data_IF_965639108306
#
_entry.id   IF_965639108306
#
_cell.length_a   1.000
_cell.length_b   1.000
_cell.length_c   1.000
_cell.angle_alpha   90.00
_cell.angle_beta   90.00
_cell.angle_gamma   90.00
#
_symmetry.space_group_name_H-M   'P 1'
#
loop_
_entity.id
_entity.type
_entity.pdbx_description
1 polymer ?
#
# COMPACT_ATOMS: atom_id res chain seq x y z
N UNK A 1 -15.53 0.19 -10.30
CA UNK A 1 -14.30 1.06 -9.64
C UNK A 1 -14.98 1.77 -8.08
N UNK A 2 -14.04 1.25 -7.20
CA UNK A 2 -14.06 2.01 -5.93
C UNK A 2 -13.11 2.67 -5.37
N UNK A 3 -13.22 3.97 -4.70
CA UNK A 3 -12.27 4.58 -4.41
C UNK A 3 -12.54 5.60 -2.82
N UNK A 4 -12.08 5.12 -2.11
CA UNK A 4 -12.45 5.30 -0.51
C UNK A 4 -11.57 6.26 0.19
N UNK A 5 -11.78 7.30 1.12
CA UNK A 5 -10.76 8.26 1.44
C UNK A 5 -11.42 7.97 2.98
N UNK A 6 -10.55 6.91 4.24
CA UNK A 6 -11.43 6.89 5.12
C UNK A 6 -10.84 7.74 6.38
N UNK A 7 -11.10 7.90 7.43
CA UNK A 7 -10.38 8.82 8.82
C UNK A 7 -9.79 7.54 9.62
N UNK A 8 -8.80 7.75 10.60
CA UNK A 8 -8.32 7.00 11.43
C UNK A 8 -8.98 7.21 12.87
N UNK A 9 -8.71 6.18 13.43
CA UNK A 9 -9.13 6.34 14.78
C UNK A 9 -8.59 7.14 15.85
N UNK A 10 -9.37 8.10 16.76
CA UNK A 10 -8.56 8.98 17.85
C UNK A 10 -7.11 9.08 18.10
N UNK A 11 -6.93 7.20 18.41
CA UNK A 11 -5.54 7.07 18.95
C UNK A 11 -4.37 6.89 17.98
N UNK A 12 -4.51 6.72 16.12
CA UNK A 12 -4.44 7.15 15.38
C UNK A 12 -3.65 7.98 14.42
N UNK A 13 -4.99 8.83 14.60
CA UNK A 13 -4.95 10.31 14.07
C UNK A 13 -3.96 11.28 14.15
N UNK A 14 -3.41 10.91 14.84
CA UNK A 14 -1.63 11.65 14.96
C UNK A 14 -0.80 11.24 14.39
N UNK A 15 -0.98 10.34 13.74
CA UNK A 15 -0.09 9.44 13.30
C UNK A 15 -0.06 9.38 11.72
N UNK A 16 -1.41 8.51 11.27
CA UNK A 16 -1.79 8.33 9.95
C UNK A 16 -2.83 9.43 9.79
N UNK A 17 -2.81 10.00 8.39
CA UNK A 17 -3.24 11.07 7.85
C UNK A 17 -4.55 10.54 7.31
N UNK A 18 -4.73 9.36 6.52
CA UNK A 18 -6.05 8.86 6.01
C UNK A 18 -5.33 7.13 5.88
N UNK A 19 -6.31 6.42 5.57
CA UNK A 19 -6.51 5.39 4.69
C UNK A 19 -7.09 5.55 2.91
N UNK A 20 -6.88 4.66 2.63
CA UNK A 20 -7.06 5.14 1.22
C UNK A 20 -7.28 3.66 0.68
N UNK A 21 -8.40 3.34 0.75
CA UNK A 21 -8.97 1.94 -0.40
C UNK A 21 -8.95 2.51 -1.68
N UNK A 22 -8.71 1.39 -2.76
CA UNK A 22 -8.83 1.26 -4.04
C UNK A 22 -9.27 -0.37 -4.81
N UNK A 23 -10.53 0.21 -5.35
CA UNK A 23 -11.10 -1.37 -6.06
C UNK A 23 -11.14 -1.33 -7.58
N UNK A 24 -10.58 -1.90 -8.62
CA UNK A 24 -10.80 -1.89 -9.67
C UNK A 24 -11.23 -3.76 -9.87
N UNK A 25 -12.40 -3.61 -10.65
CA UNK A 25 -12.54 -5.20 -11.08
C UNK A 25 -12.31 -4.85 -12.85
N UNK A 26 -11.90 -5.80 -13.57
CA UNK A 26 -11.60 -5.32 -14.84
C UNK A 26 -12.85 -6.82 -15.16
N UNK A 27 -13.45 -6.27 -16.30
CA UNK A 27 -14.44 -7.41 -17.09
C UNK A 27 -13.19 -7.43 -18.09
N UNK A 28 -12.82 -8.88 -18.55
CA UNK A 28 -12.66 -9.05 -19.86
C UNK A 28 -11.18 -8.60 -20.27
N UNK A 29 -10.40 -8.17 -19.61
CA UNK A 29 -9.18 -7.48 -19.82
C UNK A 29 -8.08 -7.92 -21.01
N UNK A 30 -8.16 -8.52 -22.33
CA UNK A 30 -7.05 -9.01 -23.18
C UNK A 30 -6.13 -7.99 -23.31
N UNK A 31 -6.50 -7.14 -22.65
CA UNK A 31 -5.09 -6.09 -22.44
C UNK A 31 -4.53 -5.80 -21.30
N UNK A 32 -3.54 -5.98 -20.94
CA UNK A 32 -2.63 -5.73 -19.39
C UNK A 32 -2.64 -3.84 -19.20
N UNK A 33 -3.73 -3.12 -18.83
CA UNK A 33 -3.80 -2.21 -18.18
C UNK A 33 -2.22 -1.14 -17.66
N UNK A 34 -1.70 -0.61 -18.33
CA UNK A 34 -0.81 0.06 -17.72
C UNK A 34 -1.12 1.65 -17.24
N UNK A 35 -1.26 1.97 -15.77
CA UNK A 35 -1.48 3.16 -15.07
C UNK A 35 -0.03 3.92 -15.12
N UNK A 36 -0.02 4.44 -15.56
CA UNK A 36 1.14 6.13 -15.52
C UNK A 36 0.97 6.21 -13.59
N UNK A 37 2.32 6.52 -12.92
CA UNK A 37 2.35 6.66 -11.65
C UNK A 37 3.58 7.71 -11.14
N UNK A 38 2.71 9.06 -10.91
CA UNK A 38 3.69 10.43 -10.88
C UNK A 38 4.52 10.06 -9.51
N UNK A 39 5.86 11.07 -9.24
CA UNK A 39 6.55 11.22 -8.12
C UNK A 39 4.90 11.55 -7.03
N UNK A 40 4.98 10.89 -5.78
CA UNK A 40 4.03 10.92 -5.18
C UNK A 40 5.57 11.37 -3.27
N UNK A 41 4.93 12.45 -2.47
CA UNK A 41 5.20 12.74 -1.64
C UNK A 41 5.02 11.96 -0.42
N UNK A 42 3.72 11.16 -0.68
CA UNK A 42 3.33 10.24 1.28
C UNK A 42 4.04 8.83 1.20
N UNK A 43 3.95 8.72 2.53
CA UNK A 43 5.06 7.65 3.21
C UNK A 43 3.57 6.73 3.66
N UNK A 44 3.97 5.47 3.11
CA UNK A 44 2.85 4.34 3.35
C UNK A 44 3.50 3.33 3.96
N UNK A 45 2.42 2.42 4.77
CA UNK A 45 2.28 1.18 4.38
C UNK A 45 1.34 0.85 3.27
N UNK A 46 1.31 0.11 2.74
CA UNK A 46 0.21 -0.93 0.83
C UNK A 46 0.09 -2.08 1.34
N UNK A 47 -0.90 -2.06 1.66
CA UNK A 47 -1.55 -4.14 1.26
C UNK A 47 -1.69 -3.63 -0.24
N UNK A 48 -1.60 -5.13 -0.73
CA UNK A 48 -2.16 -5.74 -2.00
C UNK A 48 -2.96 -6.85 -1.61
N UNK A 49 -4.29 -7.06 -0.85
CA UNK A 49 -4.84 -8.54 -0.57
C UNK A 49 -5.42 -9.05 -1.93
N UNK A 50 -4.93 -8.49 -2.94
CA UNK A 50 -5.62 -9.70 -3.92
C UNK A 50 -4.63 -10.04 -5.40
N UNK A 51 -4.97 -9.69 -6.69
CA UNK A 51 -3.86 -9.30 -7.90
C UNK A 51 -2.58 -8.60 -7.14
N UNK A 52 -1.24 -9.14 -7.55
CA UNK A 52 0.00 -8.54 -7.22
C UNK A 52 0.17 -7.47 -8.33
N UNK A 53 0.73 -6.19 -7.80
CA UNK A 53 0.74 -5.03 -8.71
C UNK A 53 2.66 -5.45 -8.95
N UNK A 54 2.72 -5.38 -10.18
CA UNK A 54 4.14 -5.18 -10.81
C UNK A 54 4.13 -3.93 -11.24
N UNK A 55 5.71 -3.00 -10.69
CA UNK A 55 6.43 -1.94 -11.14
C UNK A 55 7.04 -2.46 -12.02
N UNK A 56 7.30 -1.10 -12.99
CA UNK A 56 8.35 -0.21 -13.66
C UNK A 56 8.85 0.86 -14.21
N UNK A 57 10.40 0.57 -13.31
CA UNK A 57 10.92 2.50 -13.71
C UNK A 57 10.35 2.87 -15.30
N UNK A 58 10.72 4.19 -15.20
CA UNK A 58 10.41 4.52 -17.25
C UNK A 58 11.64 4.62 -17.46
N UNK A 59 12.91 4.84 -16.51
CA UNK A 59 14.14 5.36 -17.30
C UNK A 59 14.88 3.77 -17.50
N UNK A 60 14.67 3.16 -16.75
CA UNK A 60 15.72 1.91 -16.61
C UNK A 60 14.62 0.77 -17.34
N UNK A 61 13.26 0.19 -17.68
CA UNK A 61 12.62 -0.22 -17.96
C UNK A 61 12.52 -1.52 -17.19
N UNK A 62 13.39 -1.10 -15.97
CA UNK A 62 13.08 -2.56 -14.93
C UNK A 62 11.95 -2.75 -14.22
N UNK A 63 11.40 -4.01 -14.51
CA UNK A 63 10.52 -4.44 -13.67
C UNK A 63 10.30 -5.70 -12.64
N UNK A 64 9.41 -5.06 -11.63
CA UNK A 64 9.35 -6.08 -10.23
C UNK A 64 8.23 -6.16 -9.81
N UNK A 65 7.69 -7.57 -9.30
CA UNK A 65 6.76 -7.84 -8.88
C UNK A 65 6.56 -7.03 -7.54
N UNK A 66 5.43 -6.20 -6.76
CA UNK A 66 5.55 -5.74 -5.14
C UNK A 66 5.16 -6.78 -4.29
N UNK A 67 5.99 -7.35 -2.94
CA UNK A 67 5.48 -7.59 -1.98
C UNK A 67 3.97 -7.69 -1.89
N UNK A 68 3.31 -8.87 -1.30
CA UNK A 68 1.78 -8.55 -1.13
C UNK A 68 1.46 -7.24 0.31
N UNK A 69 2.53 -7.03 0.82
CA UNK A 69 2.55 -5.89 1.93
C UNK A 69 3.67 -5.27 1.61
N UNK A 70 3.72 -3.48 1.73
CA UNK A 70 5.15 -2.73 1.74
C UNK A 70 4.98 -2.11 2.42
N UNK A 71 6.06 -1.71 2.52
CA UNK A 71 6.32 -0.07 3.34
C UNK A 71 7.43 0.50 2.46
N UNK A 72 6.15 1.54 1.99
CA UNK A 72 6.65 2.45 0.77
C UNK A 72 7.07 3.83 1.24
N UNK A 73 8.34 4.10 1.03
CA UNK A 73 8.95 5.54 1.11
C UNK A 73 8.68 6.57 0.27
N UNK A 74 9.13 7.65 -0.09
CA UNK A 74 8.38 8.81 -0.87
C UNK A 74 8.97 8.28 -2.39
N UNK A 75 7.88 8.20 -3.26
CA UNK A 75 8.44 7.87 -4.48
C UNK A 75 8.81 9.53 -5.49
N UNK A 76 9.98 9.29 -5.53
CA UNK A 76 10.65 10.22 -6.53
C UNK A 76 10.72 10.00 -7.97
N UNK A 77 11.06 8.59 -8.53
CA UNK A 77 10.96 8.42 -9.85
C UNK A 77 9.51 8.25 -10.77
N UNK A 78 9.46 8.28 -11.89
CA UNK A 78 7.84 8.09 -12.24
C UNK A 78 8.14 6.45 -12.54
N UNK A 79 6.72 6.18 -12.39
CA UNK A 79 6.92 4.60 -12.10
C UNK A 79 5.77 4.21 -13.67
N UNK A 80 5.70 3.33 -14.32
CA UNK A 80 4.48 2.39 -14.38
C UNK A 80 4.10 1.08 -13.54
N UNK A 81 2.54 1.26 -13.26
CA UNK A 81 2.13 0.37 -12.46
C UNK A 81 1.15 -0.60 -13.26
N UNK A 82 1.14 -2.08 -13.68
CA UNK A 82 0.52 -3.04 -14.60
C UNK A 82 0.35 -3.91 -13.44
N UNK A 83 -1.42 -3.31 -13.51
CA UNK A 83 -2.55 -3.88 -12.15
C UNK A 83 -3.00 -5.28 -12.71
N UNK A 84 -3.32 -6.37 -11.85
CA UNK A 84 -4.28 -7.50 -12.14
C UNK A 84 -6.08 -6.88 -12.14
N UNK A 85 -6.41 -8.06 -12.78
CA UNK A 85 -8.33 -8.48 -12.85
C UNK A 85 -8.68 -7.52 -11.93
N UNK A 86 -8.64 -8.40 -10.92
CA UNK A 86 -9.09 -8.27 -9.26
C UNK A 86 -8.55 -7.43 -8.59
N UNK A 87 -7.94 -5.56 -8.67
CA UNK A 87 -6.82 -5.03 -8.00
C UNK A 87 -7.75 -4.56 -6.96
N UNK A 88 -7.24 -4.53 -5.93
CA UNK A 88 -7.51 -4.44 -4.41
C UNK A 88 -6.06 -3.44 -4.02
N UNK A 89 -6.27 -2.08 -3.20
CA UNK A 89 -5.02 -1.78 -2.72
C UNK A 89 -5.57 -0.83 -1.44
N UNK A 90 -5.43 -0.92 -0.03
CA UNK A 90 -5.44 -0.75 0.52
C UNK A 90 -4.23 0.12 1.60
N UNK A 91 -4.47 1.39 1.35
CA UNK A 91 -3.02 2.25 2.11
C UNK A 91 -3.10 3.12 3.47
N UNK A 92 -2.60 2.74 3.86
CA UNK A 92 -2.09 3.35 5.21
C UNK A 92 -1.23 4.73 4.71
N UNK A 93 -2.05 6.17 4.73
CA UNK A 93 -0.93 7.33 4.33
C UNK A 93 -0.83 8.16 5.63
N UNK A 94 0.87 8.05 6.02
CA UNK A 94 1.41 8.60 7.59
C UNK A 94 1.49 10.13 7.13
N UNK A 95 1.56 10.86 7.97
CA UNK A 95 1.71 12.38 8.45
C UNK A 95 3.37 11.92 8.34
N UNK A 96 4.52 13.25 7.15
CA UNK A 96 5.77 13.31 6.95
C UNK A 96 6.44 13.05 8.82
N UNK A 97 7.33 11.87 8.56
CA UNK A 97 8.13 11.04 9.58
C UNK A 97 7.12 10.50 10.92
N UNK A 98 5.90 10.44 10.54
CA UNK A 98 5.14 9.71 11.61
C UNK A 98 5.56 7.98 11.42
N UNK A 99 5.70 7.30 10.01
CA UNK A 99 6.29 5.90 9.31
C UNK A 99 7.59 5.71 10.58
N UNK A 100 8.35 6.43 10.91
CA UNK A 100 8.97 6.41 11.62
C UNK A 100 8.84 5.23 13.38
N UNK A 101 7.75 6.06 13.57
CA UNK A 101 7.76 5.86 15.20
C UNK A 101 7.18 3.75 14.98
N UNK A 102 6.47 3.50 13.54
CA UNK A 102 5.96 2.38 13.78
C UNK A 102 7.15 1.09 12.88
N UNK A 103 8.21 1.94 12.25
CA UNK A 103 9.24 0.94 11.26
C UNK A 103 10.77 1.57 12.26
N UNK A 104 10.74 2.29 12.72
CA UNK A 104 12.35 3.04 13.23
C UNK A 104 13.17 3.09 12.25
N UNK A 105 12.96 3.35 10.96
CA UNK A 105 13.63 3.27 9.65
C UNK A 105 13.72 4.80 9.37
N UNK A 106 14.88 5.46 9.26
CA UNK A 106 15.47 6.73 8.79
C UNK A 106 14.24 6.65 7.36
N UNK A 107 13.90 8.02 6.77
CA UNK A 107 13.31 7.85 5.99
C UNK A 107 14.27 8.01 4.54
N UNK A 108 15.77 8.40 4.69
CA UNK A 108 16.56 8.52 3.66
C UNK A 108 16.96 7.10 3.36
N UNK A 109 17.05 6.24 3.94
CA UNK A 109 16.93 4.68 3.62
C UNK A 109 16.12 3.90 2.81
N UNK A 110 14.85 4.70 2.71
CA UNK A 110 13.50 4.21 2.21
C UNK A 110 12.97 4.88 0.77
N UNK A 111 13.66 6.31 0.84
CA UNK A 111 13.08 6.65 0.00
C UNK A 111 13.21 6.10 -1.79
N UNK A 112 12.10 6.41 -2.61
CA UNK A 112 12.13 5.68 -3.93
C UNK A 112 11.68 4.27 -3.67
N UNK A 113 12.26 3.66 -2.40
CA UNK A 113 12.02 2.75 -2.33
C UNK A 113 10.77 1.60 -1.66
N UNK A 114 10.72 0.54 -1.98
CA UNK A 114 9.33 -0.30 -1.18
C UNK A 114 10.03 -1.20 -0.93
N UNK A 115 9.75 -1.73 0.51
CA UNK A 115 10.68 -2.77 0.92
C UNK A 115 9.42 -3.58 1.22
N UNK A 116 9.56 -5.13 1.37
CA UNK A 116 8.50 -6.06 1.89
C UNK A 116 8.47 -5.82 2.85
N UNK A 117 6.90 -5.33 3.73
CA UNK A 117 6.86 -5.21 5.00
C UNK A 117 6.46 -6.77 5.82
N UNK A 118 6.64 -7.38 5.28
CA UNK A 118 6.77 -8.91 6.10
C UNK A 118 8.24 -8.87 6.67
N UNK A 119 8.84 -8.52 6.35
CA UNK A 119 10.73 -8.00 7.01
C UNK A 119 10.87 -6.80 8.13
N UNK A 120 9.78 -6.07 7.83
CA UNK A 120 10.05 -4.34 8.56
C UNK A 120 9.18 -5.03 9.86
N UNK A 121 7.98 -5.80 9.90
CA UNK A 121 7.07 -6.10 10.60
C UNK A 121 7.01 -7.82 11.10
N UNK A 122 6.43 -8.12 11.94
CA UNK A 122 6.50 -9.58 12.49
C UNK A 122 4.95 -10.44 11.56
N UNK A 123 5.19 -11.62 11.35
CA UNK A 123 4.35 -12.57 10.59
C UNK A 123 2.91 -12.11 10.77
N UNK A 124 2.66 -11.22 11.74
CA UNK A 124 1.40 -10.85 11.89
C UNK A 124 1.19 -9.53 10.32
N UNK A 125 1.92 -9.54 9.74
CA UNK A 125 1.70 -8.62 8.42
C UNK A 125 1.18 -9.07 7.12
N UNK A 126 1.44 -10.64 7.40
CA UNK A 126 0.96 -11.54 6.20
C UNK A 126 -0.75 -11.90 6.79
N UNK A 127 -0.94 -12.63 7.77
CA UNK A 127 -1.82 -12.89 8.61
C UNK A 127 -3.17 -11.20 7.86
N UNK A 128 -2.90 -10.34 8.11
CA UNK A 128 -3.18 -9.04 8.20
C UNK A 128 -3.89 -9.31 6.74
N UNK A 129 -2.75 -9.08 5.79
CA UNK A 129 -3.33 -8.99 4.46
C UNK A 129 -3.79 -9.92 3.99
N UNK A 130 -3.78 -11.64 4.77
CA UNK A 130 -4.92 -12.27 4.32
C UNK A 130 -5.96 -12.58 4.73
N UNK A 131 -6.34 -11.79 6.01
CA UNK A 131 -7.63 -11.44 6.50
C UNK A 131 -8.03 -10.14 5.27
N UNK A 132 -7.57 -9.29 5.07
CA UNK A 132 -7.98 -8.20 3.83
C UNK A 132 -8.36 -9.01 2.57
N UNK A 133 -7.48 -9.88 2.47
CA UNK A 133 -8.51 -10.68 0.60
C UNK A 133 -9.62 -11.11 1.24
N UNK A 134 -9.78 -11.66 2.08
CA UNK A 134 -11.42 -12.29 2.00
C UNK A 134 -12.94 -11.12 2.48
N UNK A 135 -12.65 -9.75 2.03
CA UNK A 135 -13.21 -8.99 2.75
C UNK A 135 -13.33 -7.82 1.39
N UNK A 136 -14.83 -7.60 2.03
CA UNK A 136 -15.13 -6.40 0.57
C UNK A 136 -16.14 -5.37 1.43
N UNK A 137 -15.93 -5.11 2.91
CA UNK A 137 -16.33 -4.39 3.71
C UNK A 137 -15.38 -3.47 4.22
N UNK A 138 -15.12 -2.38 3.85
CA UNK A 138 -14.53 -1.10 4.13
C UNK A 138 -14.26 -1.01 5.58
N UNK A 139 -14.89 -0.59 6.55
CA UNK A 139 -14.86 -0.64 7.81
C UNK A 139 -14.51 -1.87 8.53
N UNK A 140 -14.70 -2.82 8.35
CA UNK A 140 -13.98 -4.30 8.98
C UNK A 140 -12.21 -4.28 8.52
N UNK A 141 -11.91 -3.49 7.33
CA UNK A 141 -11.10 -3.50 6.79
C UNK A 141 -10.19 -2.53 7.44
N UNK A 142 -10.42 -1.48 7.95
CA UNK A 142 -9.98 -0.30 8.73
C UNK A 142 -9.74 -0.88 9.80
N UNK A 143 -10.28 -1.51 10.19
CA UNK A 143 -10.30 -1.82 12.07
C UNK A 143 -8.82 -2.89 12.43
N UNK A 144 -9.13 -4.21 11.22
CA UNK A 144 -8.05 -4.91 10.78
C UNK A 144 -6.84 -4.55 11.25
N UNK A 145 -6.58 -2.99 10.09
CA UNK A 145 -5.31 -2.63 10.13
C UNK A 145 -5.36 -1.74 11.35
N UNK A 146 -5.95 -1.25 12.16
CA UNK A 146 -6.10 -0.20 13.05
C UNK A 146 -5.58 -1.11 14.30
N UNK A 147 -6.33 -2.38 14.44
CA UNK A 147 -5.70 -3.07 15.68
C UNK A 147 -4.30 -3.72 15.33
N UNK A 148 -3.88 -3.65 14.30
CA UNK A 148 -2.41 -4.34 13.69
C UNK A 148 -1.31 -2.89 14.00
N UNK A 149 -1.51 -1.64 13.82
CA UNK A 149 -1.19 -0.41 14.37
C UNK A 149 -0.91 -0.34 15.81
N UNK A 150 -1.79 -0.40 16.61
CA UNK A 150 -1.95 -0.31 18.01
C UNK A 150 -1.45 -1.68 18.86
N UNK A 151 -1.41 -2.74 18.16
CA UNK A 151 -0.51 -3.39 18.71
C UNK A 151 1.35 -3.04 18.58
#
# INVERSE_FOLDING_TARGET
MIFKLLQPSALLSPYVKNYQLIHFVFIDNNEKTVKPYPPRPEQCIIFYPRDPLTIEYQATHRRFIQPRSIVSGQVVTRQNLHIGNDYIVFKVIFYPGALFHFTQMPLTEITDDNIDAESVFSKEMRLVNERLNSLDNLETMVEIVEDFLLD
#
